data_IF_083390705846
#
_entry.id   IF_083390705846
#
_cell.length_a   1.000
_cell.length_b   1.000
_cell.length_c   1.000
_cell.angle_alpha   90.00
_cell.angle_beta   90.00
_cell.angle_gamma   90.00
#
_symmetry.space_group_name_H-M   'P 1'
#
loop_
_entity.id
_entity.type
_entity.pdbx_description
1 polymer ?
#
# COMPACT_ATOMS: atom_id res chain seq x y z
N UNK A 1 -46.65 23.94 3.38
CA UNK A 1 -45.20 22.57 2.62
C UNK A 1 -44.11 23.19 3.50
N UNK A 2 -43.72 21.96 4.28
CA UNK A 2 -42.69 21.52 4.88
C UNK A 2 -41.91 21.66 4.29
N UNK A 3 -40.29 22.16 4.28
CA UNK A 3 -39.08 22.25 3.26
C UNK A 3 -38.56 21.39 4.06
N UNK A 4 -38.86 19.84 4.29
CA UNK A 4 -37.49 18.90 5.23
C UNK A 4 -35.78 19.49 4.67
N UNK A 5 -35.23 20.01 5.19
CA UNK A 5 -33.66 20.02 5.26
C UNK A 5 -33.21 18.74 5.71
N UNK A 6 -33.04 17.89 4.50
CA UNK A 6 -32.35 17.03 4.14
C UNK A 6 -30.99 17.18 4.90
N UNK A 7 -30.59 16.71 6.25
CA UNK A 7 -29.46 16.88 6.94
C UNK A 7 -27.97 16.51 6.07
N UNK A 8 -27.77 15.75 4.48
CA UNK A 8 -27.10 14.98 3.83
C UNK A 8 -26.82 16.37 2.90
N UNK A 9 -27.66 17.90 2.64
CA UNK A 9 -27.03 18.41 2.01
C UNK A 9 -26.43 19.81 2.84
N UNK A 10 -26.61 19.41 4.18
CA UNK A 10 -25.70 20.75 5.16
C UNK A 10 -24.29 20.10 5.03
N UNK A 11 -23.69 19.48 4.53
CA UNK A 11 -22.44 18.61 4.59
C UNK A 11 -21.48 19.29 3.93
N UNK A 12 -21.96 20.89 2.81
CA UNK A 12 -20.88 21.08 2.37
C UNK A 12 -20.04 21.71 2.84
N UNK A 13 -18.81 21.46 2.65
CA UNK A 13 -17.88 21.99 3.53
C UNK A 13 -17.90 23.44 3.23
N UNK A 14 -17.80 24.36 4.29
CA UNK A 14 -17.59 25.86 3.79
C UNK A 14 -16.26 26.25 3.52
N UNK A 15 -15.06 25.63 3.67
CA UNK A 15 -14.07 25.49 3.25
C UNK A 15 -13.70 25.99 1.75
N UNK A 16 -14.73 25.00 1.36
CA UNK A 16 -14.45 24.82 -0.42
C UNK A 16 -15.29 26.11 -1.17
N UNK A 17 -16.41 26.36 -0.88
CA UNK A 17 -17.10 27.55 -1.04
C UNK A 17 -16.85 28.61 -1.01
N UNK A 18 -16.46 29.17 -2.08
CA UNK A 18 -15.58 30.44 -2.79
C UNK A 18 -14.27 30.34 -3.45
N UNK A 19 -13.54 29.40 -2.86
CA UNK A 19 -12.56 28.80 -3.87
C UNK A 19 -12.42 28.85 -5.02
N UNK A 20 -11.85 29.41 -6.06
CA UNK A 20 -12.15 29.17 -7.47
C UNK A 20 -11.78 27.85 -8.09
N UNK A 21 -12.10 27.26 -8.82
CA UNK A 21 -12.41 25.89 -9.35
C UNK A 21 -10.83 25.09 -10.14
N UNK A 22 -10.14 26.68 -10.73
CA UNK A 22 -8.64 26.21 -11.04
C UNK A 22 -7.69 26.30 -9.82
N UNK A 23 -7.94 26.92 -8.51
CA UNK A 23 -7.15 26.95 -7.20
C UNK A 23 -7.22 25.40 -6.46
N UNK A 24 -8.90 25.08 -6.72
CA UNK A 24 -9.20 23.92 -5.69
C UNK A 24 -8.60 22.36 -7.01
N UNK A 25 -8.41 22.63 -8.05
CA UNK A 25 -8.17 21.44 -8.58
C UNK A 25 -6.36 21.68 -8.50
N UNK A 26 -5.98 22.87 -9.10
CA UNK A 26 -4.43 23.12 -8.56
C UNK A 26 -4.12 21.89 -7.04
N UNK A 27 -4.61 22.85 -5.84
CA UNK A 27 -4.97 21.67 -4.50
C UNK A 27 -4.83 20.41 -4.51
N UNK A 28 -5.34 19.83 -5.65
CA UNK A 28 -6.17 18.40 -5.45
C UNK A 28 -4.50 17.95 -5.81
N UNK A 29 -4.27 18.36 -7.29
CA UNK A 29 -3.28 17.81 -7.72
C UNK A 29 -1.74 17.82 -7.18
N UNK A 30 -1.63 18.81 -6.87
CA UNK A 30 -0.88 19.08 -4.96
C UNK A 30 -0.54 17.79 -4.37
N UNK A 31 -1.83 18.07 -3.58
CA UNK A 31 -2.10 16.80 -2.70
C UNK A 31 -1.32 15.49 -3.19
N UNK A 32 -2.71 14.67 -4.61
CA UNK A 32 -2.21 13.80 -5.13
C UNK A 32 -0.66 13.51 -5.76
N UNK A 33 0.26 14.12 -5.59
CA UNK A 33 1.14 14.26 -6.18
C UNK A 33 2.16 13.89 -4.82
N UNK A 34 1.62 14.82 -3.80
CA UNK A 34 2.31 14.66 -2.36
C UNK A 34 2.18 12.88 -1.84
N UNK A 35 1.02 12.42 -2.26
CA UNK A 35 0.86 11.06 -1.72
C UNK A 35 1.37 9.78 -2.76
N UNK A 36 1.71 10.20 -3.83
CA UNK A 36 2.56 9.49 -5.14
C UNK A 36 3.80 9.66 -4.51
N UNK A 37 4.36 10.66 -4.09
CA UNK A 37 5.70 11.34 -3.90
C UNK A 37 6.23 10.00 -2.70
N UNK A 38 5.37 10.35 -1.75
CA UNK A 38 5.53 9.65 -0.55
C UNK A 38 5.52 7.99 -0.77
N UNK A 39 4.53 7.21 -1.63
CA UNK A 39 4.87 5.85 -1.84
C UNK A 39 5.38 5.68 -2.85
N UNK A 40 5.73 6.25 -4.10
CA UNK A 40 6.92 5.90 -4.46
C UNK A 40 8.53 6.03 -3.77
N UNK A 41 8.78 6.64 -3.17
CA UNK A 41 9.96 7.20 -2.13
C UNK A 41 9.82 5.74 -1.09
N UNK A 42 8.94 5.28 -0.78
CA UNK A 42 9.00 4.18 0.25
C UNK A 42 9.25 3.14 -0.28
N UNK A 43 8.92 2.75 -1.53
CA UNK A 43 8.84 1.36 -2.53
C UNK A 43 10.12 1.47 -2.91
N UNK A 44 11.02 2.94 -3.60
CA UNK A 44 12.42 3.19 -3.24
C UNK A 44 13.42 2.32 -2.62
N UNK A 45 12.50 3.70 -1.25
CA UNK A 45 13.68 2.67 0.07
C UNK A 45 14.01 1.22 0.51
N UNK A 46 12.29 0.68 0.39
CA UNK A 46 12.55 -0.65 0.58
C UNK A 46 13.18 -1.38 -0.48
N UNK A 47 13.53 -0.87 -1.87
CA UNK A 47 13.84 -1.74 -2.64
C UNK A 47 15.48 -1.38 -2.43
N UNK A 48 16.30 -0.07 -2.23
CA UNK A 48 17.64 0.10 -1.79
C UNK A 48 17.73 -0.90 -0.49
N UNK A 49 16.76 -0.84 0.62
CA UNK A 49 17.33 -1.49 1.79
C UNK A 49 17.50 -3.49 1.71
N UNK A 50 16.38 -3.68 1.14
CA UNK A 50 16.30 -4.89 0.45
C UNK A 50 17.69 -5.09 -0.11
N UNK A 51 18.18 -4.48 -1.31
CA UNK A 51 19.29 -4.73 -2.06
C UNK A 51 20.45 -4.71 -1.22
N UNK A 52 20.68 -3.50 -0.19
CA UNK A 52 21.76 -3.65 0.63
C UNK A 52 22.56 -4.87 1.77
N UNK A 53 21.07 -4.91 2.60
CA UNK A 53 20.61 -6.45 3.01
C UNK A 53 21.37 -7.70 2.31
N UNK A 54 20.57 -8.00 1.25
CA UNK A 54 21.03 -9.02 0.46
C UNK A 54 22.27 -9.36 -0.29
N UNK A 55 22.83 -8.13 -0.42
CA UNK A 55 24.39 -8.52 -1.25
C UNK A 55 25.41 -8.22 -0.13
N UNK A 56 24.90 -8.29 0.99
CA UNK A 56 25.99 -7.61 2.29
C UNK A 56 25.55 -9.19 3.57
N UNK A 57 26.57 -8.45 4.20
CA UNK A 57 26.83 -9.32 5.48
C UNK A 57 25.72 -9.43 6.63
N UNK A 58 25.01 -8.13 6.16
CA UNK A 58 23.76 -7.77 7.20
C UNK A 58 22.24 -9.14 6.67
N UNK A 59 22.30 -9.81 5.77
CA UNK A 59 21.38 -10.83 5.57
C UNK A 59 21.47 -12.40 6.74
N UNK A 60 22.67 -12.17 7.19
CA UNK A 60 23.49 -13.31 8.71
C UNK A 60 22.50 -12.51 9.48
N UNK A 61 21.91 -11.37 9.99
CA UNK A 61 20.99 -10.82 11.11
C UNK A 61 20.10 -11.60 10.95
N UNK A 62 19.53 -11.91 9.93
CA UNK A 62 17.85 -12.41 9.91
C UNK A 62 17.91 -13.86 9.68
N UNK A 63 19.11 -14.19 8.39
CA UNK A 63 19.06 -16.20 8.21
C UNK A 63 19.95 -16.34 8.86
N UNK A 64 20.67 -17.50 9.83
CA UNK A 64 21.94 -18.16 10.01
C UNK A 64 21.86 -18.76 9.42
N UNK A 65 23.52 -18.20 8.64
CA UNK A 65 24.70 -19.19 7.70
C UNK A 65 24.41 -19.98 7.70
N UNK A 66 24.97 -20.69 9.57
CA UNK A 66 25.22 -21.92 9.57
C UNK A 66 23.95 -23.28 9.30
N UNK A 67 22.77 -22.76 9.94
CA UNK A 67 21.74 -23.40 9.77
C UNK A 67 20.61 -23.01 8.84
N UNK A 68 20.67 -21.91 7.99
CA UNK A 68 19.56 -21.87 6.88
C UNK A 68 18.56 -21.32 7.78
N UNK A 69 18.28 -21.21 8.80
CA UNK A 69 16.90 -21.02 10.21
C UNK A 69 16.84 -19.68 10.38
N UNK A 70 15.57 -18.73 10.61
CA UNK A 70 15.25 -17.37 10.64
C UNK A 70 15.68 -17.46 11.96
N UNK A 71 16.82 -16.02 12.28
CA UNK A 71 17.10 -15.23 13.75
C UNK A 71 15.77 -15.19 14.15
N UNK A 72 16.13 -14.68 16.05
CA UNK A 72 14.92 -14.01 16.25
C UNK A 72 15.24 -12.39 15.86
N UNK A 73 15.87 -11.80 14.82
CA UNK A 73 15.50 -10.41 14.44
C UNK A 73 14.46 -10.66 12.92
N UNK A 74 14.60 -11.79 12.45
CA UNK A 74 13.76 -11.95 11.93
C UNK A 74 12.40 -11.75 11.81
N UNK A 75 11.94 -12.65 13.33
CA UNK A 75 10.84 -12.35 13.81
C UNK A 75 10.28 -11.01 13.68
N UNK A 76 11.03 -10.24 14.43
CA UNK A 76 11.07 -8.76 14.65
C UNK A 76 10.48 -8.48 13.35
N UNK A 77 11.56 -8.09 12.61
CA UNK A 77 11.22 -7.83 11.56
C UNK A 77 9.84 -8.30 10.58
N UNK A 78 9.65 -9.18 10.90
CA UNK A 78 8.41 -9.98 10.44
C UNK A 78 7.26 -9.01 10.54
N UNK A 79 7.35 -9.07 12.24
CA UNK A 79 5.99 -8.48 13.04
C UNK A 79 6.27 -6.84 13.02
N UNK A 80 7.41 -5.93 13.03
CA UNK A 80 7.67 -4.87 13.45
C UNK A 80 6.20 -3.68 12.60
N UNK A 81 6.50 -4.16 11.19
CA UNK A 81 5.84 -3.51 10.16
C UNK A 81 4.13 -3.42 10.76
N UNK A 82 3.65 -4.52 11.14
CA UNK A 82 2.27 -4.81 11.41
C UNK A 82 1.72 -3.39 12.59
N UNK A 83 2.87 -4.10 13.62
CA UNK A 83 3.19 -2.54 14.84
C UNK A 83 2.69 -1.27 14.63
N UNK A 84 3.70 -0.78 13.28
CA UNK A 84 3.59 0.38 12.74
C UNK A 84 2.43 0.86 11.70
N UNK A 85 1.54 -0.36 11.26
CA UNK A 85 0.51 -0.25 10.10
C UNK A 85 -0.43 0.41 11.30
N UNK A 86 -0.77 -0.48 12.30
CA UNK A 86 -1.88 -0.12 13.46
C UNK A 86 -1.16 1.00 14.01
N UNK A 87 0.02 1.97 14.85
CA UNK A 87 0.55 2.73 15.07
C UNK A 87 -0.75 3.89 14.16
N UNK A 88 -0.27 3.86 13.00
CA UNK A 88 -0.74 4.92 12.22
C UNK A 88 -2.18 4.67 12.07
N UNK A 89 -2.55 3.50 11.85
CA UNK A 89 -3.80 3.91 11.57
C UNK A 89 -4.99 3.91 12.52
N UNK A 90 -4.47 3.85 14.23
CA UNK A 90 -5.16 4.06 15.09
C UNK A 90 -4.52 5.08 15.86
N UNK A 91 -3.17 5.71 15.50
CA UNK A 91 -2.94 6.65 16.04
C UNK A 91 -2.31 7.79 15.54
N UNK A 92 -3.40 8.14 14.18
CA UNK A 92 -2.71 9.26 12.98
C UNK A 92 -3.68 10.48 13.34
N UNK A 93 -4.38 10.39 14.35
CA UNK A 93 -5.20 11.86 15.11
C UNK A 93 -4.57 12.59 16.67
N UNK A 94 -4.01 11.57 16.85
CA UNK A 94 -3.24 11.63 17.92
C UNK A 94 -1.65 11.91 17.44
N UNK A 95 -1.06 11.89 16.85
CA UNK A 95 0.61 11.57 16.69
C UNK A 95 0.52 13.15 15.52
N UNK A 96 1.54 13.52 15.60
CA UNK A 96 2.02 14.85 14.16
C UNK A 96 2.02 14.33 12.87
N UNK A 97 1.86 15.25 11.64
CA UNK A 97 1.89 14.63 10.70
C UNK A 97 3.77 14.53 10.44
N UNK A 98 4.25 15.26 11.02
CA UNK A 98 6.27 14.80 10.98
C UNK A 98 6.69 13.24 11.77
N UNK A 99 5.42 12.92 12.59
CA UNK A 99 5.47 11.58 13.31
C UNK A 99 5.10 10.36 12.18
N UNK A 100 4.41 11.14 11.55
CA UNK A 100 3.45 9.88 10.76
C UNK A 100 4.07 9.78 9.72
N UNK A 101 5.22 10.74 9.06
CA UNK A 101 6.29 10.63 7.97
C UNK A 101 7.30 9.74 8.50
N UNK A 102 7.66 9.94 9.69
CA UNK A 102 9.09 9.35 10.05
C UNK A 102 8.58 7.98 10.70
N UNK A 103 7.20 7.17 10.66
CA UNK A 103 6.67 5.83 10.71
C UNK A 103 6.71 5.47 10.01
N UNK A 104 6.43 6.12 8.57
CA UNK A 104 6.24 5.70 6.99
C UNK A 104 7.34 5.35 6.96
N UNK A 105 8.72 6.08 6.77
CA UNK A 105 9.74 5.65 6.53
C UNK A 105 10.48 4.08 7.18
N UNK A 106 10.25 4.38 8.29
CA UNK A 106 10.74 2.98 9.54
C UNK A 106 9.93 1.97 8.74
N UNK A 107 8.60 2.16 8.38
CA UNK A 107 7.74 0.90 7.97
C UNK A 107 8.24 0.73 6.34
N UNK A 108 8.40 1.38 5.60
CA UNK A 108 9.63 1.32 4.36
C UNK A 108 10.83 0.44 4.36
N UNK A 109 11.64 1.01 5.22
CA UNK A 109 12.67 0.19 5.91
C UNK A 109 12.84 -1.09 6.11
N UNK A 110 11.92 -1.54 6.97
CA UNK A 110 11.13 -2.32 7.85
C UNK A 110 11.33 -3.96 6.37
N UNK A 111 9.86 -3.15 5.75
CA UNK A 111 9.38 -4.54 5.09
C UNK A 111 10.90 -4.72 4.02
N UNK A 112 11.72 -3.00 3.59
CA UNK A 112 12.80 -3.32 2.93
C UNK A 112 13.41 -4.81 3.44
N UNK A 113 14.35 -4.59 4.91
CA UNK A 113 14.69 -5.31 5.32
C UNK A 113 14.18 -7.47 5.49
N UNK A 114 12.69 -7.42 5.32
CA UNK A 114 12.19 -8.44 5.31
C UNK A 114 12.25 -8.97 3.63
N UNK A 115 12.40 -7.54 2.84
CA UNK A 115 12.31 -8.24 1.25
C UNK A 115 13.97 -9.03 0.76
N UNK A 116 14.63 -8.90 1.63
CA UNK A 116 16.21 -9.22 1.03
C UNK A 116 15.86 -10.68 1.61
N UNK A 117 14.96 -11.67 1.86
CA UNK A 117 14.91 -12.76 2.47
C UNK A 117 14.12 -13.43 0.80
N UNK A 118 13.87 -12.45 -0.28
CA UNK A 118 13.30 -12.34 -1.40
C UNK A 118 14.09 -12.55 -2.45
N UNK A 119 15.38 -12.44 -2.34
CA UNK A 119 16.12 -12.36 -3.28
C UNK A 119 17.62 -13.84 -3.03
N UNK A 120 17.07 -14.59 -2.05
CA UNK A 120 17.96 -16.10 -1.53
C UNK A 120 16.76 -16.73 -1.93
N UNK A 121 15.31 -16.68 -2.71
CA UNK A 121 14.37 -17.70 -3.37
C UNK A 121 14.48 -17.38 -4.44
N UNK A 122 14.25 -16.10 -4.52
CA UNK A 122 14.00 -15.90 -6.50
C UNK A 122 15.30 -15.32 -7.17
N UNK A 123 15.41 -15.51 -8.36
CA UNK A 123 16.27 -14.92 -8.96
C UNK A 123 16.30 -13.04 -9.35
N UNK A 124 17.28 -12.35 -9.18
CA UNK A 124 17.12 -10.57 -9.40
C UNK A 124 16.70 -10.59 -10.70
N UNK A 125 16.45 -11.24 -12.09
CA UNK A 125 15.81 -10.78 -13.00
C UNK A 125 14.61 -11.33 -12.82
N UNK A 126 13.79 -12.31 -12.16
CA UNK A 126 12.35 -12.40 -11.97
C UNK A 126 11.99 -11.40 -10.68
N UNK A 127 13.06 -11.19 -9.78
CA UNK A 127 12.26 -9.33 -8.86
C UNK A 127 12.24 -8.08 -9.16
N UNK A 128 12.90 -7.85 -10.64
CA UNK A 128 13.30 -7.18 -11.48
C UNK A 128 11.88 -6.98 -12.48
N UNK A 129 11.27 -8.40 -12.86
CA UNK A 129 10.51 -8.15 -14.16
C UNK A 129 9.13 -7.98 -13.54
N UNK A 130 9.06 -8.70 -12.18
CA UNK A 130 7.96 -8.36 -11.17
C UNK A 130 7.48 -7.13 -10.72
N UNK A 131 8.50 -6.21 -10.61
CA UNK A 131 8.84 -5.03 -9.91
C UNK A 131 8.30 -4.15 -11.11
N UNK A 132 9.15 -4.42 -12.22
CA UNK A 132 8.39 -3.43 -13.23
C UNK A 132 6.46 -3.53 -14.03
N UNK A 133 6.42 -5.01 -13.76
CA UNK A 133 5.39 -5.56 -14.32
C UNK A 133 3.98 -4.96 -12.87
N UNK A 134 4.26 -4.69 -11.93
CA UNK A 134 3.39 -4.10 -10.60
C UNK A 134 3.19 -2.76 -11.49
N UNK A 135 4.64 -1.91 -11.29
CA UNK A 135 4.73 -0.52 -11.77
C UNK A 135 4.06 -0.45 -13.02
N UNK A 136 3.97 -1.11 -14.15
CA UNK A 136 3.34 -1.01 -14.55
C UNK A 136 1.30 -0.83 -14.81
N UNK A 137 1.24 -1.95 -13.84
CA UNK A 137 -0.37 -2.15 -13.74
C UNK A 137 -0.69 -1.36 -12.75
N UNK A 138 -0.09 -0.96 -11.56
CA UNK A 138 -0.21 0.18 -10.77
C UNK A 138 -0.47 1.53 -11.30
N UNK A 139 0.29 1.80 -12.44
CA UNK A 139 0.05 3.56 -12.84
C UNK A 139 -1.05 3.20 -13.42
N UNK A 140 -1.25 2.43 -14.25
CA UNK A 140 -2.50 2.50 -14.74
C UNK A 140 -3.67 2.45 -14.32
N UNK A 141 -4.16 1.64 -13.42
CA UNK A 141 -5.02 1.39 -12.16
C UNK A 141 -5.21 2.21 -11.52
N UNK A 142 -3.98 3.68 -11.21
CA UNK A 142 -3.83 4.43 -10.03
C UNK A 142 -4.60 5.25 -11.52
N UNK A 143 -4.45 5.72 -12.28
CA UNK A 143 -4.48 6.63 -13.39
C UNK A 143 -5.96 6.39 -13.76
N UNK A 144 -6.55 5.42 -13.63
CA UNK A 144 -8.19 5.11 -13.95
C UNK A 144 -8.64 5.37 -12.89
N UNK A 145 -8.40 5.00 -11.30
CA UNK A 145 -9.23 5.62 -10.39
C UNK A 145 -9.15 7.17 -10.01
N UNK A 146 -8.38 7.29 -10.59
CA UNK A 146 -7.97 8.85 -10.68
C UNK A 146 -9.08 10.05 -11.67
N UNK A 147 -8.77 9.38 -12.57
CA UNK A 147 -10.36 9.96 -13.74
C UNK A 147 -11.33 9.42 -13.93
N UNK A 148 -11.64 8.27 -13.37
CA UNK A 148 -13.25 6.90 -13.76
C UNK A 148 -13.89 8.08 -12.73
N UNK A 149 -15.22 8.34 -13.76
CA UNK A 149 -16.45 9.14 -13.12
C UNK A 149 -17.28 7.96 -12.20
N UNK A 150 -17.11 6.70 -12.14
CA UNK A 150 -18.34 5.75 -11.80
C UNK A 150 -17.89 5.69 -10.61
N UNK A 151 -18.22 5.75 -9.06
CA UNK A 151 -18.36 5.47 -7.95
C UNK A 151 -18.01 3.78 -8.06
N UNK A 152 -16.47 3.65 -7.51
CA UNK A 152 -15.81 2.60 -7.01
C UNK A 152 -15.81 1.96 -5.53
N UNK A 153 -17.05 2.61 -4.65
CA UNK A 153 -17.12 2.62 -3.35
C UNK A 153 -17.84 1.20 -3.14
N UNK A 154 -18.50 0.88 -3.65
CA UNK A 154 -19.43 -0.69 -3.74
C UNK A 154 -18.15 -1.41 -3.98
N UNK A 155 -17.14 -1.59 -4.96
CA UNK A 155 -16.51 -2.41 -5.49
C UNK A 155 -15.23 -1.95 -4.17
N UNK A 156 -14.88 -1.44 -3.60
CA UNK A 156 -14.03 -1.31 -2.24
C UNK A 156 -14.45 -2.45 -1.59
N UNK A 157 -15.51 -2.00 -0.68
CA UNK A 157 -16.58 -3.32 0.09
C UNK A 157 -15.78 -4.82 -0.51
N UNK A 158 -16.04 -5.31 -1.87
CA UNK A 158 -15.89 -6.58 -2.48
C UNK A 158 -14.40 -6.54 -2.42
N UNK A 159 -13.46 -5.50 -3.04
CA UNK A 159 -11.96 -6.15 -2.73
C UNK A 159 -11.59 -6.43 -1.28
N UNK A 160 -12.03 -5.57 -0.06
CA UNK A 160 -11.95 -5.70 1.23
C UNK A 160 -12.21 -7.44 1.89
N UNK A 161 -13.33 -7.91 1.14
CA UNK A 161 -14.15 -9.06 1.41
C UNK A 161 -13.29 -10.32 0.91
N UNK A 162 -12.53 -9.56 -0.55
CA UNK A 162 -11.48 -10.76 -0.91
C UNK A 162 -10.41 -10.90 -0.66
N UNK A 163 -9.71 -9.23 0.08
CA UNK A 163 -8.46 -9.83 0.86
C UNK A 163 -8.70 -10.60 1.83
N UNK A 164 -9.60 -10.60 2.62
CA UNK A 164 -10.32 -11.69 3.93
C UNK A 164 -9.84 -12.89 3.35
N UNK A 165 -10.46 -13.95 2.13
CA UNK A 165 -10.81 -14.53 1.42
C UNK A 165 -9.58 -15.10 1.48
N UNK A 166 -8.30 -13.78 0.93
CA UNK A 166 -7.08 -14.45 0.34
C UNK A 166 -6.69 -15.14 1.38
N UNK A 167 -6.59 -14.46 2.71
CA UNK A 167 -5.69 -14.55 3.72
C UNK A 167 -6.58 -15.84 4.20
N UNK A 168 -7.38 -16.39 4.49
CA UNK A 168 -8.30 -18.00 4.86
C UNK A 168 -7.42 -18.34 3.81
N UNK A 169 -7.53 -18.04 2.24
CA UNK A 169 -6.84 -19.64 1.48
C UNK A 169 -5.65 -19.80 1.65
N UNK A 170 -4.69 -18.52 1.74
CA UNK A 170 -3.52 -18.92 2.53
C UNK A 170 -3.25 -19.45 3.85
N UNK A 171 -4.15 -19.63 4.46
CA UNK A 171 -3.72 -20.33 5.88
C UNK A 171 -4.10 -21.58 5.59
N UNK A 172 -5.48 -22.13 4.57
CA UNK A 172 -5.55 -23.13 4.43
C UNK A 172 -4.53 -23.82 3.63
N UNK A 173 -3.80 -23.21 2.87
CA UNK A 173 -2.68 -23.68 1.51
C UNK A 173 -1.61 -23.94 2.44
N UNK A 174 -1.06 -23.65 3.47
CA UNK A 174 -0.17 -23.69 4.85
C UNK A 174 -0.62 -25.27 5.33
N UNK A 175 -1.52 -25.76 5.38
CA UNK A 175 -2.07 -27.25 5.55
C UNK A 175 -2.16 -27.75 4.19
N UNK A 176 -2.89 -27.84 3.29
CA UNK A 176 -3.14 -28.49 2.26
C UNK A 176 -1.75 -28.40 1.02
N UNK A 177 -0.81 -27.49 1.21
CA UNK A 177 0.12 -27.51 0.24
C UNK A 177 -0.08 -27.55 -1.57
N UNK A 178 -0.98 -27.41 -2.09
CA UNK A 178 -1.61 -27.83 -3.26
C UNK A 178 -0.73 -26.35 -3.75
N UNK A 179 0.08 -26.86 -5.18
CA UNK A 179 0.34 -26.13 -5.82
C UNK A 179 -1.01 -25.91 -6.96
N UNK A 180 -1.74 -26.03 -7.25
CA UNK A 180 -2.75 -25.49 -7.61
C UNK A 180 -3.51 -24.04 -7.51
N UNK A 181 -3.71 -24.59 -5.33
CA UNK A 181 -4.17 -23.26 -4.79
C UNK A 181 -3.42 -22.64 -4.74
N UNK A 182 -2.04 -22.51 -4.68
CA UNK A 182 -1.14 -21.50 -4.71
C UNK A 182 -0.91 -20.47 -5.92
N UNK A 183 -0.79 -21.10 -6.92
CA UNK A 183 -1.34 -20.69 -8.25
C UNK A 183 -2.74 -19.41 -7.90
N UNK A 184 -3.83 -20.09 -7.85
CA UNK A 184 -5.23 -19.19 -8.00
C UNK A 184 -5.08 -18.25 -6.97
N UNK A 185 -4.48 -18.46 -5.63
CA UNK A 185 -3.76 -17.38 -4.69
C UNK A 185 -3.61 -16.40 -5.11
N UNK A 186 -2.66 -16.50 -5.97
CA UNK A 186 -1.57 -15.86 -6.87
C UNK A 186 -1.98 -14.85 -7.87
N UNK A 187 -3.07 -15.56 -8.55
CA UNK A 187 -3.56 -14.71 -9.46
C UNK A 187 -4.93 -14.13 -9.08
N UNK A 188 -5.51 -14.79 -8.66
CA UNK A 188 -6.76 -14.11 -7.51
C UNK A 188 -6.29 -12.89 -6.37
N UNK A 189 -5.28 -12.65 -5.96
CA UNK A 189 -4.28 -11.34 -5.11
C UNK A 189 -4.37 -10.26 -6.30
N UNK A 190 -3.35 -10.71 -7.43
CA UNK A 190 -3.03 -9.84 -8.38
C UNK A 190 -4.16 -8.97 -8.39
N UNK A 191 -5.50 -9.70 -9.39
CA UNK A 191 -6.52 -9.24 -9.63
C UNK A 191 -7.14 -8.19 -8.04
N UNK A 192 -7.09 -8.75 -7.16
CA UNK A 192 -7.59 -7.90 -6.08
C UNK A 192 -7.27 -6.99 -5.49
N UNK A 193 -5.60 -6.81 -5.51
CA UNK A 193 -5.16 -5.33 -5.37
C UNK A 193 -4.75 -4.82 -6.20
N UNK A 194 -4.73 -4.90 -7.43
CA UNK A 194 -4.98 -4.06 -8.74
C UNK A 194 -6.34 -3.06 -8.72
N UNK A 195 -7.81 -4.23 -7.94
CA UNK A 195 -9.07 -3.48 -7.82
C UNK A 195 -8.79 -2.72 -6.97
N UNK A 196 -8.16 -2.99 -5.66
CA UNK A 196 -8.00 -1.93 -4.45
C UNK A 196 -6.83 -0.57 -4.88
N UNK A 197 -6.10 -1.02 -6.05
CA UNK A 197 -5.05 0.34 -6.40
C UNK A 197 -6.21 1.41 -7.18
N UNK A 198 -7.03 0.80 -7.48
CA UNK A 198 -8.01 1.85 -8.68
C UNK A 198 -8.86 2.18 -7.42
N UNK A 199 -9.47 1.71 -6.51
CA UNK A 199 -10.49 1.91 -5.45
C UNK A 199 -9.93 2.80 -4.54
N UNK A 200 -8.53 2.70 -3.76
CA UNK A 200 -8.04 3.31 -3.06
C UNK A 200 -7.72 5.05 -3.43
N UNK A 201 -6.92 4.90 -4.98
CA UNK A 201 -6.70 5.72 -5.18
C UNK A 201 -7.87 7.27 -5.88
N UNK A 202 -9.05 6.23 -5.89
CA UNK A 202 -10.44 7.23 -5.94
C UNK A 202 -11.00 7.98 -4.55
N UNK A 203 -10.20 7.05 -3.42
CA UNK A 203 -10.93 7.10 -2.38
C UNK A 203 -10.47 8.28 -1.58
N UNK A 204 -8.78 8.17 -1.95
CA UNK A 204 -7.73 9.84 -1.56
C UNK A 204 -8.63 10.64 -2.50
N UNK A 205 -8.43 10.74 -3.64
CA UNK A 205 -9.14 12.11 -3.91
C UNK A 205 -10.21 12.24 -3.70
N UNK A 206 -10.92 11.71 -2.85
CA UNK A 206 -12.22 12.39 -2.26
C UNK A 206 -11.93 12.52 -0.86
N UNK A 207 -10.91 11.97 0.18
CA UNK A 207 -10.33 12.44 1.15
C UNK A 207 -9.83 13.94 1.13
N UNK A 208 -9.38 14.40 0.17
CA UNK A 208 -8.66 15.64 -0.31
C UNK A 208 -9.74 16.94 0.10
N UNK A 209 -11.14 16.47 -0.70
CA UNK A 209 -12.34 17.34 -0.33
C UNK A 209 -12.84 17.57 1.14
N UNK A 210 -12.80 16.71 1.72
CA UNK A 210 -13.00 16.82 3.42
C UNK A 210 -12.12 17.61 3.70
N UNK A 211 -10.46 17.69 3.93
CA UNK A 211 -9.44 17.97 4.41
C UNK A 211 -8.63 19.30 3.94
N UNK A 212 -9.64 19.82 2.98
CA UNK A 212 -8.92 20.67 2.11
C UNK A 212 -9.20 22.12 3.12
N UNK A 213 -8.24 22.38 2.98
CA UNK A 213 -8.16 24.04 3.93
C UNK A 213 -6.92 23.56 5.27
N UNK A 214 -7.33 22.80 5.63
CA UNK A 214 -6.18 22.20 7.38
C UNK A 214 -4.88 21.42 6.22
N UNK A 215 -4.02 22.03 6.88
CA UNK A 215 -2.37 21.92 6.59
C UNK A 215 -2.28 20.76 7.08
N UNK A 216 -2.16 20.52 7.89
CA UNK A 216 -1.88 19.08 8.97
C UNK A 216 -3.04 17.96 8.64
N UNK A 217 -4.32 18.22 8.57
CA UNK A 217 -5.03 17.04 8.42
C UNK A 217 -4.26 16.75 7.09
N UNK A 218 -4.36 17.54 5.88
CA UNK A 218 -3.62 17.31 4.49
C UNK A 218 -2.15 16.39 4.44
N UNK A 219 -1.57 16.72 5.40
CA UNK A 219 -0.48 16.13 5.51
C UNK A 219 -0.54 14.59 6.16
N UNK A 220 -1.06 14.59 7.00
CA UNK A 220 -1.33 13.33 7.66
C UNK A 220 -2.06 12.30 6.67
N UNK A 221 -3.39 12.97 5.69
CA UNK A 221 -4.33 12.00 5.32
C UNK A 221 -3.19 11.30 3.87
N UNK A 222 -2.39 12.50 3.47
CA UNK A 222 -1.30 12.40 2.52
C UNK A 222 -0.36 10.87 2.85
N UNK A 223 -0.07 11.50 3.99
CA UNK A 223 1.09 9.68 4.25
C UNK A 223 0.26 8.60 4.57
N UNK A 224 -1.31 8.60 5.33
CA UNK A 224 -2.26 7.85 5.26
C UNK A 224 -2.68 6.81 4.07
N UNK A 225 -3.04 8.03 2.84
CA UNK A 225 -2.85 7.63 1.58
C UNK A 225 -1.46 7.00 0.54
N UNK A 226 -0.27 7.58 1.14
CA UNK A 226 0.91 6.90 0.53
C UNK A 226 0.76 5.74 1.29
N UNK A 227 0.42 5.38 2.36
CA UNK A 227 0.59 3.92 3.00
C UNK A 227 -0.13 2.77 2.22
N UNK A 228 -1.20 3.51 2.21
CA UNK A 228 -2.66 2.63 1.81
C UNK A 228 -2.22 1.92 0.38
N UNK A 229 -1.71 3.00 -1.25
CA UNK A 229 -1.13 2.81 -2.39
C UNK A 229 0.11 1.92 -1.95
N UNK A 230 1.14 2.07 -1.15
CA UNK A 230 2.00 0.99 -1.25
C UNK A 230 1.99 -0.23 -0.58
N UNK A 231 0.63 -0.21 0.30
CA UNK A 231 0.34 -1.78 0.80
C UNK A 231 -0.06 -2.32 -0.35
N UNK A 232 -1.11 -1.61 -1.27
CA UNK A 232 -1.13 -1.99 -2.34
C UNK A 232 -0.54 -2.78 -3.43
N UNK A 233 0.33 -1.80 -3.72
CA UNK A 233 2.23 -2.18 -4.38
C UNK A 233 2.46 -3.47 -4.14
N UNK A 234 2.99 -3.40 -2.52
CA UNK A 234 3.59 -4.39 -2.25
C UNK A 234 3.44 -5.52 -2.38
N UNK A 235 1.35 -6.30 -1.94
CA UNK A 235 1.11 -7.16 -2.11
C UNK A 235 1.06 -7.84 -4.16
N UNK A 236 0.65 -6.78 -4.43
CA UNK A 236 0.72 -6.89 -6.10
C UNK A 236 2.01 -7.24 -6.48
N UNK A 237 2.87 -7.07 -6.21
CA UNK A 237 4.45 -7.25 -6.41
C UNK A 237 4.62 -8.85 -6.04
N UNK A 238 4.32 -9.02 -4.65
CA UNK A 238 4.22 -10.35 -3.90
C UNK A 238 3.55 -11.24 -5.07
N UNK A 239 1.92 -11.08 -5.10
CA UNK A 239 1.36 -11.96 -5.76
C UNK A 239 2.09 -11.94 -7.18
N UNK A 240 2.70 -10.92 -7.86
CA UNK A 240 2.90 -11.43 -9.06
C UNK A 240 4.38 -11.78 -9.19
N UNK A 241 5.20 -11.60 -8.08
CA UNK A 241 6.38 -12.43 -8.05
C UNK A 241 6.30 -13.79 -7.86
N UNK A 242 4.92 -14.25 -7.23
CA UNK A 242 4.65 -15.49 -6.72
C UNK A 242 4.54 -16.62 -8.21
N UNK A 243 3.83 -15.73 -8.43
CA UNK A 243 2.53 -15.86 -10.24
C UNK A 243 3.38 -16.32 -11.26
N UNK A 244 5.07 -15.17 -11.85
CA UNK A 244 5.79 -15.57 -12.79
C UNK A 244 7.12 -15.59 -12.45
N UNK A 245 7.62 -15.83 -11.33
CA UNK A 245 8.89 -15.42 -10.74
C UNK A 245 9.42 -17.02 -10.61
N UNK A 246 10.92 -16.83 -11.56
CA UNK A 246 11.76 -18.19 -11.31
C UNK A 246 12.31 -17.86 -9.91
N UNK A 247 11.87 -18.87 -8.75
CA UNK A 247 12.54 -19.78 -7.97
C UNK A 247 14.42 -19.73 -8.29
N UNK A 248 15.18 -19.52 -7.32
CA UNK A 248 17.01 -20.71 -7.41
C UNK A 248 16.65 -22.23 -7.43
#
# INVERSE_FOLDING_TARGET
>A
MAEWNDPRTTGVNTATVGVPRAARDAGLRSYMLSVYNYMASGVLLTGIVAMLFANSSLINLIVNPATGQATPLFWVALFAPLAIVFALSFGIARISAGTAQALFWAYAALVGVQFSSLFLVYTGASVAQAFFATAAAFLGLSLYGYTTKRDLSAMGTFFIMGVVGLFVAMLLNLFLRSPGLNLAISALGVLIFAGLTAYDTQKIKSIYFVVAGNGEAMAKTAVMGALNLYLDFINMFLFLLRFMGNRR
#
